data_IF_135305882469
#
_entry.id   IF_135305882469
#
_cell.length_a   1.000
_cell.length_b   1.000
_cell.length_c   1.000
_cell.angle_alpha   90.00
_cell.angle_beta   90.00
_cell.angle_gamma   90.00
#
_symmetry.space_group_name_H-M   'P 1'
#
loop_
_entity.id
_entity.type
_entity.pdbx_description
1 polymer ?
#
# COMPACT_ATOMS: atom_id res chain seq x y z
N UNK A 1 -19.53 -8.34 -8.93
CA UNK A 1 -18.72 -9.96 -8.64
C UNK A 1 -19.43 -11.39 -9.64
N UNK A 2 -20.78 -11.16 -9.01
CA UNK A 2 -21.44 -12.35 -10.11
C UNK A 2 -21.35 -11.97 -11.51
N UNK A 3 -21.16 -10.72 -11.99
CA UNK A 3 -21.09 -11.21 -13.32
C UNK A 3 -19.83 -10.44 -13.62
N UNK A 4 -18.79 -10.78 -12.86
CA UNK A 4 -17.43 -11.01 -13.18
C UNK A 4 -16.61 -12.54 -13.46
N UNK A 5 -17.99 -13.20 -12.28
CA UNK A 5 -17.73 -15.09 -12.22
C UNK A 5 -18.65 -15.28 -13.43
N UNK A 6 -19.78 -14.63 -13.96
CA UNK A 6 -20.46 -15.04 -15.21
C UNK A 6 -19.48 -14.53 -16.37
N UNK A 7 -18.88 -13.68 -16.44
CA UNK A 7 -17.67 -13.39 -17.92
C UNK A 7 -17.12 -14.22 -17.28
N UNK A 8 -16.30 -15.02 -16.34
CA UNK A 8 -14.79 -16.00 -16.48
C UNK A 8 -15.65 -16.92 -16.53
N UNK A 9 -16.82 -17.60 -16.28
CA UNK A 9 -17.43 -18.67 -17.14
C UNK A 9 -17.16 -18.81 -18.45
N UNK A 10 -18.09 -17.91 -19.30
CA UNK A 10 -18.27 -17.30 -20.72
C UNK A 10 -16.96 -18.17 -21.24
N UNK A 11 -16.18 -16.89 -20.30
CA UNK A 11 -14.36 -17.34 -20.87
C UNK A 11 -13.76 -18.65 -21.46
N UNK A 12 -14.06 -19.28 -20.17
CA UNK A 12 -13.14 -20.36 -20.21
C UNK A 12 -14.35 -21.96 -20.34
N UNK A 13 -15.79 -21.50 -20.78
CA UNK A 13 -16.69 -22.67 -21.16
C UNK A 13 -17.62 -23.27 -20.15
N UNK A 14 -17.59 -22.93 -18.97
CA UNK A 14 -18.49 -23.51 -18.47
C UNK A 14 -19.80 -22.93 -18.17
N UNK A 15 -20.76 -23.58 -17.66
CA UNK A 15 -22.01 -22.68 -17.31
C UNK A 15 -22.04 -22.12 -16.38
N UNK A 16 -22.40 -20.81 -15.94
CA UNK A 16 -22.30 -19.97 -14.98
C UNK A 16 -23.52 -20.31 -14.16
N UNK A 17 -23.34 -20.67 -12.71
CA UNK A 17 -24.40 -20.95 -11.57
C UNK A 17 -24.97 -19.66 -11.58
N UNK A 18 -26.16 -20.04 -11.26
CA UNK A 18 -27.40 -18.41 -10.71
C UNK A 18 -27.02 -18.08 -9.79
N UNK A 19 -27.22 -16.26 -9.22
CA UNK A 19 -27.13 -15.27 -8.03
C UNK A 19 -27.52 -15.78 -6.98
N UNK A 20 -28.55 -16.44 -6.95
CA UNK A 20 -28.96 -17.03 -5.73
C UNK A 20 -27.98 -18.62 -4.94
N UNK A 21 -27.22 -19.40 -6.36
CA UNK A 21 -26.13 -20.53 -5.97
C UNK A 21 -24.91 -20.04 -5.55
N UNK A 22 -24.04 -18.70 -6.38
CA UNK A 22 -22.91 -18.30 -6.22
C UNK A 22 -23.32 -17.49 -4.28
N UNK A 23 -24.11 -16.98 -3.88
CA UNK A 23 -24.26 -16.00 -3.14
C UNK A 23 -24.17 -17.01 -1.95
N UNK A 24 -25.08 -18.20 -1.92
CA UNK A 24 -25.16 -19.25 -1.00
C UNK A 24 -24.13 -19.89 -0.93
N UNK A 25 -23.00 -20.20 -2.26
CA UNK A 25 -21.96 -20.83 -1.77
C UNK A 25 -20.79 -20.00 -0.96
N UNK A 26 -20.69 -18.33 -1.37
CA UNK A 26 -19.65 -18.15 -0.60
C UNK A 26 -20.16 -17.64 0.63
N UNK A 27 -21.46 -17.47 1.24
CA UNK A 27 -22.01 -17.42 2.35
C UNK A 27 -21.73 -18.54 3.47
N UNK A 28 -21.68 -20.26 2.41
CA UNK A 28 -21.75 -21.07 3.52
C UNK A 28 -19.60 -21.59 3.61
N UNK A 29 -19.05 -21.23 2.70
CA UNK A 29 -17.82 -21.08 2.85
C UNK A 29 -17.11 -19.94 3.28
N UNK A 30 -17.67 -19.20 4.26
CA UNK A 30 -16.99 -17.57 5.03
C UNK A 30 -16.42 -16.88 3.92
N UNK A 31 -16.48 -16.51 2.60
CA UNK A 31 -16.37 -15.86 2.24
C UNK A 31 -16.94 -14.39 2.10
N UNK A 32 -15.93 -13.54 2.71
CA UNK A 32 -17.05 -12.30 1.83
C UNK A 32 -16.02 -11.61 1.03
N UNK A 33 -16.60 -11.31 -0.24
CA UNK A 33 -15.98 -10.13 -0.91
C UNK A 33 -16.45 -8.59 -0.91
N UNK A 34 -15.53 -8.07 -0.71
CA UNK A 34 -15.31 -6.83 0.06
C UNK A 34 -14.70 -5.49 -1.09
N UNK A 35 -15.59 -4.82 -1.35
CA UNK A 35 -14.95 -3.67 -2.10
C UNK A 35 -13.67 -3.34 -1.98
N UNK A 36 -12.73 -3.14 -2.56
CA UNK A 36 -11.48 -2.39 -1.98
C UNK A 36 -11.66 -0.93 -1.49
N UNK A 37 -11.78 -1.18 0.21
CA UNK A 37 -12.54 0.24 1.00
C UNK A 37 -10.97 1.25 1.39
N UNK A 38 -9.89 0.45 1.39
CA UNK A 38 -8.97 0.93 1.42
C UNK A 38 -8.04 1.24 0.36
N UNK A 39 -7.03 2.21 0.19
CA UNK A 39 -6.12 2.81 -0.79
C UNK A 39 -6.74 2.81 -2.27
N UNK A 40 -7.66 3.62 -2.25
CA UNK A 40 -8.34 4.28 -3.18
C UNK A 40 -8.04 5.42 -3.83
N UNK A 41 -7.21 6.06 -4.63
CA UNK A 41 -6.63 7.34 -5.00
C UNK A 41 -7.80 7.98 -4.99
N UNK A 42 -7.14 9.13 -3.98
CA UNK A 42 -8.78 10.50 -3.43
C UNK A 42 -9.14 11.05 -5.27
N UNK A 43 -7.95 11.22 -6.30
CA UNK A 43 -8.09 11.72 -7.56
C UNK A 43 -9.31 11.04 -8.35
N UNK A 44 -9.26 9.61 -8.38
CA UNK A 44 -10.06 8.74 -8.69
C UNK A 44 -11.56 8.79 -7.58
N UNK A 45 -11.48 8.86 -6.87
CA UNK A 45 -12.72 8.57 -6.11
C UNK A 45 -13.67 9.80 -6.57
N UNK A 46 -12.99 11.17 -6.34
CA UNK A 46 -13.26 12.90 -6.89
C UNK A 46 -13.75 12.77 -8.25
N UNK A 47 -13.23 11.82 -9.01
CA UNK A 47 -14.09 11.91 -10.27
C UNK A 47 -14.68 11.17 -10.44
N UNK A 48 -14.94 9.95 -9.91
CA UNK A 48 -16.74 8.49 -9.91
C UNK A 48 -17.55 10.19 -9.03
N UNK A 49 -17.28 10.54 -8.28
CA UNK A 49 -18.49 11.57 -7.85
C UNK A 49 -18.80 12.92 -8.52
N UNK A 50 -18.04 13.13 -10.01
CA UNK A 50 -18.38 14.10 -10.52
C UNK A 50 -17.67 15.44 -9.62
N UNK A 51 -16.68 15.21 -8.83
CA UNK A 51 -16.16 16.19 -8.34
C UNK A 51 -14.75 17.05 -9.37
N UNK A 52 -14.24 16.19 -10.27
CA UNK A 52 -13.12 16.75 -10.97
C UNK A 52 -13.61 16.76 -12.45
N UNK A 53 -13.12 17.38 -13.23
CA UNK A 53 -12.93 17.49 -14.83
C UNK A 53 -12.64 15.90 -15.20
N UNK A 54 -13.23 15.68 -16.97
CA UNK A 54 -12.27 14.55 -17.33
C UNK A 54 -11.27 14.82 -17.42
N UNK A 55 -10.96 15.83 -18.26
CA UNK A 55 -9.14 16.19 -18.40
C UNK A 55 -8.02 16.18 -17.08
N UNK A 56 -8.71 16.44 -16.04
CA UNK A 56 -7.79 16.47 -14.95
C UNK A 56 -7.59 14.80 -14.34
N UNK A 57 -8.41 13.99 -14.40
CA UNK A 57 -9.13 12.86 -14.72
C UNK A 57 -8.10 12.41 -15.63
N UNK A 58 -8.06 12.08 -16.75
CA UNK A 58 -7.19 11.73 -17.53
C UNK A 58 -5.22 11.98 -17.72
N UNK A 59 -4.99 13.29 -17.33
CA UNK A 59 -3.73 13.69 -16.75
C UNK A 59 -3.61 12.62 -15.35
N UNK A 60 -4.30 12.42 -14.33
CA UNK A 60 -3.69 11.89 -13.85
C UNK A 60 -3.81 10.35 -13.92
N UNK A 61 -4.56 9.59 -14.80
CA UNK A 61 -4.43 8.25 -15.06
C UNK A 61 -3.11 8.55 -15.57
N UNK A 62 -2.66 9.30 -16.84
CA UNK A 62 -1.69 9.38 -17.87
C UNK A 62 -0.46 9.47 -16.66
N UNK A 63 0.08 9.80 -16.01
CA UNK A 63 0.79 10.42 -14.72
C UNK A 63 1.15 9.04 -13.90
N UNK A 64 -0.07 8.12 -14.07
CA UNK A 64 0.54 7.35 -12.80
C UNK A 64 0.80 6.32 -13.75
N UNK A 65 0.14 5.73 -14.97
CA UNK A 65 0.76 4.97 -16.01
C UNK A 65 2.24 4.82 -16.76
N UNK A 66 2.61 6.35 -16.72
CA UNK A 66 3.96 6.75 -16.84
C UNK A 66 4.99 6.36 -15.42
N UNK A 67 4.29 6.55 -14.06
CA UNK A 67 4.87 6.41 -13.37
C UNK A 67 4.99 4.82 -12.87
N UNK A 68 4.62 3.98 -13.21
CA UNK A 68 4.29 2.37 -13.00
C UNK A 68 5.32 1.85 -14.18
N UNK A 69 5.17 2.22 -15.09
CA UNK A 69 5.80 1.92 -16.86
C UNK A 69 7.10 2.22 -16.13
N UNK A 70 7.69 3.56 -15.93
CA UNK A 70 8.91 3.60 -15.40
C UNK A 70 9.66 2.69 -13.90
N UNK A 71 8.98 2.53 -12.96
CA UNK A 71 9.18 1.50 -12.26
C UNK A 71 9.51 0.12 -12.66
N UNK A 72 8.67 0.08 -13.41
CA UNK A 72 8.83 -1.68 -14.24
C UNK A 72 10.44 -1.70 -15.10
N UNK A 73 10.25 -0.51 -16.12
CA UNK A 73 11.44 -0.77 -16.36
C UNK A 73 12.73 -0.40 -15.99
N UNK A 74 12.66 0.01 -15.10
CA UNK A 74 13.73 0.33 -14.02
C UNK A 74 14.19 -0.86 -13.23
N UNK A 75 13.46 -1.71 -12.77
CA UNK A 75 13.29 -3.01 -11.94
C UNK A 75 13.43 -4.29 -13.14
N UNK A 76 13.52 -3.60 -14.65
CA UNK A 76 13.58 -5.27 -15.92
C UNK A 76 15.07 -5.05 -15.90
N UNK A 77 15.76 -3.20 -15.95
CA UNK A 77 17.23 -3.13 -16.43
C UNK A 77 18.17 -2.76 -15.02
N UNK A 78 17.58 -2.95 -13.88
CA UNK A 78 18.36 -2.18 -12.82
C UNK A 78 19.51 -4.11 -12.68
N UNK A 79 20.94 -3.27 -12.31
CA UNK A 79 22.01 -4.05 -11.74
C UNK A 79 21.95 -4.25 -10.64
N UNK A 80 23.05 -5.08 -9.89
CA UNK A 80 23.48 -5.35 -8.91
C UNK A 80 23.78 -3.91 -7.86
N UNK A 81 24.08 -3.15 -8.55
CA UNK A 81 24.47 -1.77 -7.82
C UNK A 81 23.47 -0.76 -7.73
N UNK A 82 22.20 -1.08 -8.24
CA UNK A 82 21.18 -0.11 -8.69
C UNK A 82 19.93 -0.38 -7.16
N UNK A 83 19.25 0.47 -6.60
CA UNK A 83 18.86 0.34 -5.50
C UNK A 83 17.21 1.07 -5.89
N UNK A 84 16.11 0.37 -5.69
CA UNK A 84 14.64 1.02 -5.91
C UNK A 84 13.85 0.12 -4.61
N UNK A 85 13.96 1.34 -3.98
CA UNK A 85 13.10 1.55 -3.20
C UNK A 85 11.44 1.96 -2.82
N UNK A 86 10.60 1.48 -2.06
CA UNK A 86 9.35 1.94 -2.32
C UNK A 86 8.74 2.47 -0.77
N UNK A 87 8.58 3.44 -0.14
CA UNK A 87 8.66 3.90 1.26
C UNK A 87 7.19 4.07 1.65
N UNK A 88 6.58 3.62 2.81
CA UNK A 88 5.33 3.58 3.17
C UNK A 88 5.18 4.77 4.71
N UNK A 89 4.17 5.03 4.72
CA UNK A 89 3.97 5.31 6.16
C UNK A 89 2.75 5.18 7.11
N UNK A 90 2.84 4.63 8.04
CA UNK A 90 1.87 3.95 8.01
C UNK A 90 0.70 4.51 9.37
N UNK A 91 -0.60 4.61 9.07
CA UNK A 91 -1.68 5.25 10.49
C UNK A 91 -1.09 5.56 11.87
N UNK A 92 -0.94 7.09 12.50
CA UNK A 92 -0.06 6.85 13.76
C UNK A 92 -0.67 5.64 14.54
N UNK A 93 -0.16 4.66 14.90
CA UNK A 93 -0.19 3.88 16.18
C UNK A 93 -0.32 4.13 17.16
N UNK A 94 -1.83 4.05 18.09
CA UNK A 94 -1.89 4.17 19.46
C UNK A 94 -1.73 3.46 20.43
N UNK A 95 -0.62 3.35 21.41
CA UNK A 95 -0.46 2.57 22.40
C UNK A 95 -0.63 3.40 24.21
N UNK A 96 -1.36 2.19 24.38
CA UNK A 96 -1.26 1.19 24.53
C UNK A 96 -3.00 0.75 23.89
N UNK A 97 -3.17 -0.47 22.90
CA UNK A 97 -4.47 -0.43 22.50
C UNK A 97 -4.88 -1.77 23.26
N UNK A 98 -6.12 -0.54 23.68
CA UNK A 98 -7.41 -1.29 24.69
C UNK A 98 -8.77 -0.55 23.90
N UNK A 99 -9.62 -2.06 24.30
CA UNK A 99 -10.75 -1.76 23.98
C UNK A 99 -11.85 -1.08 24.70
N UNK A 100 -11.32 -0.53 26.24
CA UNK A 100 -12.21 -0.16 27.02
C UNK A 100 -12.26 1.59 27.19
N UNK A 101 -13.51 1.69 27.27
CA UNK A 101 -14.54 3.10 27.32
C UNK A 101 -13.51 4.22 28.20
N UNK A 102 -12.66 3.26 29.33
CA UNK A 102 -12.51 4.49 30.41
C UNK A 102 -11.29 4.72 29.71
N UNK A 103 -10.60 4.31 28.53
CA UNK A 103 -9.31 5.51 27.69
C UNK A 103 -9.36 6.30 26.86
N UNK A 104 -10.82 7.00 26.72
CA UNK A 104 -10.96 8.02 25.98
C UNK A 104 -10.91 8.95 26.76
N UNK A 105 -10.50 9.28 27.73
CA UNK A 105 -10.07 10.32 28.40
C UNK A 105 -8.93 10.26 29.19
N UNK A 106 -7.94 9.13 28.90
CA UNK A 106 -6.41 8.84 28.98
C UNK A 106 -5.63 9.30 27.79
N UNK A 107 -4.45 10.07 28.18
CA UNK A 107 -3.61 10.37 27.28
C UNK A 107 -2.82 9.04 26.58
N UNK A 108 -2.86 8.66 25.25
CA UNK A 108 -2.65 7.74 24.34
C UNK A 108 -0.55 8.33 23.55
N UNK A 109 0.15 7.36 23.98
CA UNK A 109 1.11 7.67 23.18
C UNK A 109 1.06 7.36 21.65
N UNK A 110 1.69 8.67 21.01
CA UNK A 110 1.63 8.17 19.79
C UNK A 110 3.15 7.46 18.66
N UNK A 111 2.93 6.39 18.26
CA UNK A 111 3.80 5.58 17.66
C UNK A 111 3.51 5.52 16.42
N UNK A 112 4.97 6.09 15.37
CA UNK A 112 5.02 6.35 14.50
C UNK A 112 5.94 5.09 13.73
N UNK A 113 5.20 4.30 12.50
CA UNK A 113 6.36 3.66 11.28
C UNK A 113 6.50 4.04 9.79
N UNK A 114 7.89 3.91 9.98
CA UNK A 114 8.21 4.04 8.40
C UNK A 114 8.33 2.85 7.92
N UNK A 115 8.39 2.44 6.52
CA UNK A 115 8.54 0.98 5.94
C UNK A 115 9.15 1.24 4.39
N UNK A 116 10.28 0.88 4.78
CA UNK A 116 11.24 1.31 3.45
C UNK A 116 11.19 -0.47 2.95
N UNK A 117 10.63 -0.61 1.90
CA UNK A 117 11.09 -1.73 0.99
C UNK A 117 11.70 -1.62 -0.20
N UNK A 118 12.82 -2.46 -0.43
CA UNK A 118 13.56 -2.88 -1.07
C UNK A 118 13.13 -3.96 -2.48
N UNK A 119 13.03 -2.98 -3.68
CA UNK A 119 11.75 -3.87 -4.76
C UNK A 119 12.82 -4.60 -5.47
N UNK A 120 14.22 -4.94 -5.33
CA UNK A 120 14.92 -5.64 -5.85
C UNK A 120 15.05 -7.14 -5.22
N UNK A 121 15.56 -6.86 -3.33
CA UNK A 121 16.44 -7.67 -2.59
C UNK A 121 14.70 -8.03 -1.76
N UNK A 122 14.01 -7.77 -2.06
CA UNK A 122 12.75 -8.32 -1.48
C UNK A 122 12.90 -7.49 -0.05
N UNK A 123 13.83 -7.36 0.29
CA UNK A 123 14.16 -6.65 1.88
C UNK A 123 13.15 -5.65 2.23
N UNK A 124 12.75 -5.51 3.63
CA UNK A 124 11.96 -4.51 4.17
C UNK A 124 12.72 -4.20 5.82
N UNK A 125 13.04 -2.65 5.65
CA UNK A 125 13.36 -2.26 7.19
C UNK A 125 12.17 -1.52 7.45
N UNK A 126 11.68 -1.07 8.77
CA UNK A 126 11.07 -0.87 9.70
C UNK A 126 11.93 -0.11 10.51
N UNK A 127 11.45 1.36 10.44
CA UNK A 127 11.89 2.38 11.05
C UNK A 127 10.21 2.70 12.57
N UNK A 128 10.56 2.33 13.82
CA UNK A 128 9.54 2.53 14.59
C UNK A 128 9.98 3.76 16.04
N UNK A 129 9.06 5.00 16.26
CA UNK A 129 9.81 5.64 16.78
C UNK A 129 8.53 6.36 17.36
N UNK A 130 8.55 6.74 18.86
CA UNK A 130 7.47 7.09 19.50
C UNK A 130 7.50 8.81 19.73
N UNK A 131 6.37 9.81 19.70
CA UNK A 131 6.28 11.71 19.81
C UNK A 131 7.29 11.77 20.32
N UNK A 132 7.68 10.90 22.03
CA UNK A 132 8.95 11.56 22.73
C UNK A 132 9.90 11.38 22.20
N UNK A 133 10.12 10.49 20.93
CA UNK A 133 11.71 10.43 20.42
C UNK A 133 12.14 11.16 19.40
N UNK A 134 10.94 11.19 18.61
CA UNK A 134 10.94 12.26 17.33
C UNK A 134 9.02 12.58 16.86
N UNK A 135 9.18 13.26 16.13
CA UNK A 135 8.45 13.84 15.37
C UNK A 135 7.72 13.50 13.68
N UNK A 136 7.22 13.74 13.34
CA UNK A 136 6.22 13.26 11.92
C UNK A 136 6.97 14.48 10.95
N UNK A 137 8.14 15.37 11.15
CA UNK A 137 8.59 16.28 9.98
C UNK A 137 9.35 15.34 9.23
N UNK A 138 9.77 16.13 8.21
CA UNK A 138 11.06 15.83 7.28
C UNK A 138 12.16 15.40 8.14
N UNK A 139 12.41 15.89 8.61
CA UNK A 139 13.82 15.54 9.14
C UNK A 139 14.06 14.33 9.87
N UNK A 140 12.97 13.49 10.60
CA UNK A 140 12.62 12.37 10.72
C UNK A 140 12.78 11.20 9.67
N UNK A 141 12.00 11.58 8.69
CA UNK A 141 11.76 10.67 7.24
C UNK A 141 12.99 10.60 6.57
N UNK A 142 13.87 12.68 6.53
CA UNK A 142 15.57 12.31 5.78
C UNK A 142 16.13 10.99 6.36
N UNK A 143 16.20 11.47 7.62
CA UNK A 143 17.05 10.51 8.52
C UNK A 143 16.96 9.19 8.21
N UNK A 144 15.74 8.45 8.27
CA UNK A 144 15.69 6.77 8.16
C UNK A 144 15.84 6.78 7.03
N UNK A 145 16.21 7.99 5.48
CA UNK A 145 16.57 7.43 4.45
C UNK A 145 17.84 7.11 4.02
N UNK A 146 18.68 8.23 5.03
CA UNK A 146 19.89 8.08 5.18
C UNK A 146 20.91 6.98 6.11
N UNK A 147 19.78 7.01 6.98
CA UNK A 147 20.39 5.77 7.43
C UNK A 147 20.42 4.53 6.92
N UNK A 148 19.17 4.23 5.95
CA UNK A 148 18.59 2.79 5.49
C UNK A 148 19.92 3.13 4.28
N UNK A 149 20.60 4.28 3.98
CA UNK A 149 21.46 4.19 2.55
C UNK A 149 23.11 3.88 3.12
N UNK A 150 23.08 4.24 4.08
CA UNK A 150 24.26 4.36 4.80
C UNK A 150 24.61 2.55 4.99
N UNK A 151 24.14 1.86 5.16
CA UNK A 151 23.57 0.19 5.63
C UNK A 151 23.90 -0.17 4.68
N UNK A 152 23.39 0.29 3.63
CA UNK A 152 23.19 -0.60 2.77
C UNK A 152 25.41 -0.56 1.85
N UNK A 153 25.32 0.52 1.98
CA UNK A 153 27.02 1.14 1.34
C UNK A 153 27.80 0.03 2.18
N UNK A 154 27.27 0.04 3.56
CA UNK A 154 28.96 -0.91 4.27
C UNK A 154 28.43 -2.54 4.24
N UNK A 155 27.42 -2.88 3.63
CA UNK A 155 27.00 -4.19 3.57
C UNK A 155 27.93 -4.50 2.09
N UNK A 156 27.51 -3.94 1.19
CA UNK A 156 28.04 -3.93 -0.43
C UNK A 156 29.69 -3.69 -0.17
N UNK A 157 30.73 -3.09 0.88
CA UNK A 157 31.36 -3.08 0.95
C UNK A 157 32.17 -4.68 1.94
N UNK A 158 31.36 -5.22 2.58
CA UNK A 158 31.76 -6.37 3.43
C UNK A 158 31.78 -7.11 3.01
N UNK A 159 31.20 -7.28 1.43
CA UNK A 159 31.23 -8.47 0.43
C UNK A 159 32.18 -8.83 -0.34
N UNK A 160 33.24 -7.77 -0.33
CA UNK A 160 34.06 -7.80 -1.33
C UNK A 160 35.89 -8.27 -0.73
#
# INVERSE_FOLDING_TARGET
>A
MHQVFKEWCIKNHYKAASRGTFSKILTNENIGIHLPRKDQSRMCCSYKTGNISKEEYESHIAKKTEAREAKKNFIESANEKDVVITVDVHSVLLAPKLLASALYYKLKLQCHNFTVYNVLSKDVKIYFWHEADGNVTAKEFTFCLIDYCLQMSVLMDADT
#
